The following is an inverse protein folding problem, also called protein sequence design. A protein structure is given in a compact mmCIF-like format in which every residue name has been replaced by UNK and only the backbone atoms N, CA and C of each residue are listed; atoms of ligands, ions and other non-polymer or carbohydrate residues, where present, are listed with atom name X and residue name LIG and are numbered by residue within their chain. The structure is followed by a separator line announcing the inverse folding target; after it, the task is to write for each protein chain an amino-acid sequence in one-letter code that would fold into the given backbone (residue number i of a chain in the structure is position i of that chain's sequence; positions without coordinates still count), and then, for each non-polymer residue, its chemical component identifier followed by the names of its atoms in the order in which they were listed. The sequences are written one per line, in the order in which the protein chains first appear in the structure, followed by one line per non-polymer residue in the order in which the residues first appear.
data_IF_652727816919
#
_entry.id   IF_652727816919
#
_cell.length_a   1.000
_cell.length_b   1.000
_cell.length_c   1.000
_cell.angle_alpha   90.00
_cell.angle_beta   90.00
_cell.angle_gamma   90.00
#
_symmetry.space_group_name_H-M   'P 1'
#
loop_
_entity.id
_entity.type
_entity.pdbx_description
1 polymer ?
#
# COMPACT_ATOMS: atom_id res chain seq x y z
N UNK A 1 15.20 3.29 -11.75
CA UNK A 1 13.99 1.87 -11.18
C UNK A 1 14.26 1.84 -9.93
N UNK A 2 15.10 2.78 -9.13
CA UNK A 2 14.84 3.03 -7.70
C UNK A 2 13.48 3.82 -7.35
N UNK A 3 13.14 5.07 -8.17
CA UNK A 3 12.26 5.92 -8.61
C UNK A 3 10.19 5.21 -8.42
N UNK A 4 10.74 4.33 -9.32
CA UNK A 4 9.54 3.53 -9.41
C UNK A 4 8.98 2.71 -8.05
N UNK A 5 9.98 2.37 -7.34
CA UNK A 5 9.73 1.30 -6.18
C UNK A 5 9.62 2.26 -5.04
N UNK A 6 10.33 3.38 -4.95
CA UNK A 6 9.79 4.90 -3.80
C UNK A 6 8.37 5.24 -4.47
N UNK A 7 8.12 5.40 -5.62
CA UNK A 7 6.47 6.07 -6.13
C UNK A 7 5.73 4.62 -4.84
N UNK A 8 5.78 3.05 -5.28
CA UNK A 8 5.40 2.58 -4.94
C UNK A 8 4.77 2.48 -3.28
N UNK A 9 6.41 2.96 -2.92
CA UNK A 9 6.29 3.09 -1.55
C UNK A 9 5.44 4.14 -0.84
N UNK A 10 5.74 5.28 -1.31
CA UNK A 10 4.86 6.09 -1.07
C UNK A 10 3.47 6.24 -0.64
N UNK A 11 2.73 5.58 -2.03
CA UNK A 11 1.59 4.90 -2.55
C UNK A 11 1.12 4.39 -1.15
N UNK A 12 2.08 3.23 -0.90
CA UNK A 12 2.05 2.35 0.06
C UNK A 12 1.63 2.94 1.74
N UNK A 13 2.41 3.71 1.94
CA UNK A 13 2.22 4.54 2.94
C UNK A 13 1.24 5.61 2.96
N UNK A 14 0.73 6.33 2.08
CA UNK A 14 -0.62 6.68 1.73
C UNK A 14 -1.48 6.13 2.04
N UNK A 15 -1.78 5.27 1.53
CA UNK A 15 -3.15 4.00 1.61
C UNK A 15 -2.59 3.21 2.92
N UNK A 16 -2.16 3.49 3.22
CA UNK A 16 -1.99 2.58 5.06
C UNK A 16 -2.64 3.63 6.33
N UNK A 17 -2.20 4.75 5.87
CA UNK A 17 -2.46 6.02 6.43
C UNK A 17 -4.16 5.97 6.40
N UNK A 18 -4.68 6.13 5.21
CA UNK A 18 -6.05 6.35 4.94
C UNK A 18 -6.94 4.82 5.15
N UNK A 19 -6.58 4.24 5.23
CA UNK A 19 -7.35 2.96 5.56
C UNK A 19 -7.67 2.91 7.34
N UNK A 20 -6.49 3.44 8.34
CA UNK A 20 -6.52 3.91 9.53
C UNK A 20 -7.48 5.23 9.80
N UNK A 21 -7.40 5.92 8.89
CA UNK A 21 -8.64 6.80 9.36
C UNK A 21 -10.22 6.48 9.41
N UNK A 22 -10.60 6.92 10.06
CA UNK A 22 -11.79 6.86 10.93
C UNK A 22 -13.09 7.19 10.01
N UNK A 23 -13.13 8.17 9.45
CA UNK A 23 -14.00 8.59 7.60
C UNK A 23 -13.98 7.67 6.73
N UNK A 24 -12.66 7.07 6.56
CA UNK A 24 -12.67 6.05 5.83
C UNK A 24 -13.17 4.84 5.92
N UNK A 25 -12.84 4.22 7.05
CA UNK A 25 -13.42 2.94 7.97
C UNK A 25 -15.07 2.73 7.54
N UNK A 26 -15.66 4.24 8.20
CA UNK A 26 -17.04 4.39 8.04
C UNK A 26 -17.72 4.01 6.55
N UNK A 27 -16.86 4.55 5.41
CA UNK A 27 -17.18 4.31 4.23
C UNK A 27 -16.82 2.82 3.69
N UNK A 28 -17.74 1.76 3.71
CA UNK A 28 -17.21 0.09 3.40
C UNK A 28 -16.94 0.51 2.25
N UNK A 29 -17.21 0.84 1.33
CA UNK A 29 -16.33 0.99 -0.63
C UNK A 29 -15.19 1.46 -0.72
N UNK A 30 -15.13 2.85 -0.08
CA UNK A 30 -13.62 3.29 0.39
C UNK A 30 -12.54 2.31 0.70
N UNK A 31 -12.98 1.87 1.80
CA UNK A 31 -12.46 0.82 2.54
C UNK A 31 -11.79 -0.36 2.11
N UNK A 32 -12.60 -0.97 1.30
CA UNK A 32 -12.93 -2.16 0.57
C UNK A 32 -11.50 -2.11 -0.38
N UNK A 33 -11.79 -0.97 -1.44
CA UNK A 33 -10.79 -0.70 -2.63
C UNK A 33 -9.73 -0.06 -2.53
N UNK A 34 -9.70 0.88 -0.94
CA UNK A 34 -8.36 0.99 -0.45
C UNK A 34 -7.25 -0.58 0.30
N UNK A 35 -8.38 -1.27 1.02
CA UNK A 35 -8.11 -2.49 1.85
C UNK A 35 -6.81 -3.48 0.39
N UNK A 36 -7.93 -3.60 -0.78
CA UNK A 36 -7.71 -4.26 -2.01
C UNK A 36 -6.27 -3.60 -2.66
N UNK A 37 -5.80 -2.49 -2.85
CA UNK A 37 -4.95 -1.41 -3.23
C UNK A 37 -3.55 -1.76 -2.55
N UNK A 38 -3.57 -1.88 -0.94
CA UNK A 38 -3.02 -1.52 0.10
C UNK A 38 -2.29 -3.12 -0.17
N UNK A 39 -2.90 -4.52 0.08
CA UNK A 39 -2.44 -5.62 -0.52
C UNK A 39 -1.86 -6.22 -1.76
N UNK A 40 -1.82 -5.25 -2.88
CA UNK A 40 -1.52 -5.46 -3.66
C UNK A 40 -0.23 -4.89 -4.16
N UNK A 41 0.03 -3.74 -3.16
CA UNK A 41 1.15 -3.17 -2.92
C UNK A 41 2.50 -3.85 -2.01
N UNK A 42 1.74 -4.22 -1.11
CA UNK A 42 2.23 -4.95 -0.03
C UNK A 42 2.98 -6.29 -0.87
N UNK A 43 2.37 -6.96 -1.44
CA UNK A 43 3.10 -7.89 -2.26
C UNK A 43 4.25 -7.86 -2.71
N UNK A 44 3.98 -6.20 -3.86
CA UNK A 44 5.51 -5.41 -4.68
C UNK A 44 6.58 -5.48 -3.31
N UNK A 45 6.05 -4.78 -2.75
CA UNK A 45 7.08 -4.47 -1.71
C UNK A 45 7.91 -5.36 -1.04
N UNK A 46 7.10 -6.73 -0.65
CA UNK A 46 7.29 -7.99 -0.21
C UNK A 46 8.88 -8.69 -0.67
N UNK A 47 7.62 -8.84 -2.22
CA UNK A 47 8.98 -9.52 -3.46
C UNK A 47 10.04 -8.34 -3.24
N UNK A 48 10.21 -7.18 -3.71
CA UNK A 48 11.37 -6.10 -3.43
C UNK A 48 12.10 -6.41 -2.51
N UNK A 49 11.47 -6.47 -0.91
CA UNK A 49 12.20 -6.87 0.00
C UNK A 49 13.02 -8.08 -0.25
N UNK A 50 12.39 -9.31 -0.51
CA UNK A 50 13.14 -10.38 -0.92
C UNK A 50 14.50 -10.41 -2.34
N UNK A 51 13.71 -9.48 -2.81
CA UNK A 51 15.04 -9.29 -3.78
C UNK A 51 16.60 -8.36 -3.76
N UNK A 52 15.97 -7.72 -2.21
CA UNK A 52 17.18 -7.01 -1.70
C UNK A 52 17.93 -7.40 -1.01
N UNK A 53 17.64 -8.56 -0.54
CA UNK A 53 18.30 -9.68 0.70
C UNK A 53 19.27 -10.45 0.30
N UNK A 54 19.09 -10.75 -1.05
CA UNK A 54 19.71 -11.18 -1.69
C UNK A 54 21.00 -10.40 -2.08
#
# INVERSE_FOLDING_TARGET
MIEKLEAIKIRFDEVSEAIQNPDVVSDMKRYTSLTKEYKELNKIVEVYKQYKNI
#
